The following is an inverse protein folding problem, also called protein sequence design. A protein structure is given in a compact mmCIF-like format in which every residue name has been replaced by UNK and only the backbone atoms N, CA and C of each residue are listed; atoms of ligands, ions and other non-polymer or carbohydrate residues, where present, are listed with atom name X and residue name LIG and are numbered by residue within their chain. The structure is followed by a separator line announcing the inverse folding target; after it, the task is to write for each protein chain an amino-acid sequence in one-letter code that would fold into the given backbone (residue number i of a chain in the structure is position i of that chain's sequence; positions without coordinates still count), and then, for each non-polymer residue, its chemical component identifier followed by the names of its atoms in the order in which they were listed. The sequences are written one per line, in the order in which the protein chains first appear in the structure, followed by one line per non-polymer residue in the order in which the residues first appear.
data_IF_958042096545
#
_entry.id   IF_958042096545
#
_cell.length_a   1.000
_cell.length_b   1.000
_cell.length_c   1.000
_cell.angle_alpha   90.00
_cell.angle_beta   90.00
_cell.angle_gamma   90.00
#
_symmetry.space_group_name_H-M   'P 1'
#
loop_
_entity.id
_entity.type
_entity.pdbx_description
1 polymer ?
#
# COMPACT_ATOMS: atom_id res chain seq x y z
N UNK A 1 13.85 10.60 17.40
CA UNK A 1 13.11 9.51 17.05
C UNK A 1 12.15 9.65 17.72
N UNK A 2 10.84 9.30 17.05
CA UNK A 2 9.18 9.56 17.39
C UNK A 2 9.45 8.84 19.37
N UNK A 3 10.17 7.52 19.35
CA UNK A 3 9.84 7.10 20.72
C UNK A 3 10.77 8.21 21.45
N UNK A 4 11.55 9.13 21.02
CA UNK A 4 11.99 10.08 22.19
C UNK A 4 10.87 11.21 22.86
N UNK A 5 10.14 11.47 21.78
CA UNK A 5 9.38 12.39 21.55
C UNK A 5 7.98 12.25 22.85
N UNK A 6 7.93 10.65 22.52
CA UNK A 6 6.82 10.21 23.42
C UNK A 6 7.28 9.87 24.60
N UNK A 7 6.46 10.59 25.78
CA UNK A 7 6.38 10.87 27.18
C UNK A 7 5.77 9.40 27.75
N UNK A 8 6.33 8.72 29.31
CA UNK A 8 6.04 7.73 29.74
C UNK A 8 4.64 7.96 29.75
N UNK A 9 3.76 7.09 29.77
CA UNK A 9 2.23 7.24 30.07
C UNK A 9 1.42 7.61 28.57
N UNK A 10 2.10 8.16 27.95
CA UNK A 10 1.44 8.48 26.48
C UNK A 10 2.02 7.80 25.40
N UNK A 11 2.69 7.05 25.55
CA UNK A 11 2.95 6.16 24.14
C UNK A 11 2.07 5.55 23.66
N UNK A 12 1.04 4.79 24.90
CA UNK A 12 0.30 3.73 23.69
C UNK A 12 -0.98 4.80 22.94
N UNK A 13 -1.14 5.69 23.47
CA UNK A 13 -1.97 6.88 23.07
C UNK A 13 -1.66 7.44 21.72
N UNK A 14 -0.17 7.71 21.84
CA UNK A 14 0.39 8.37 20.41
C UNK A 14 0.62 7.56 19.36
N UNK A 15 0.99 6.27 19.98
CA UNK A 15 1.34 4.68 19.12
C UNK A 15 -0.59 4.55 18.29
N UNK A 16 -1.22 4.71 18.74
CA UNK A 16 -2.22 4.66 18.52
C UNK A 16 -2.73 5.40 17.36
N UNK A 17 -2.84 6.76 17.82
CA UNK A 17 -3.45 8.06 16.86
C UNK A 17 -2.11 7.91 15.61
N UNK A 18 -1.38 7.65 15.83
CA UNK A 18 -0.10 7.39 14.71
C UNK A 18 -0.33 6.45 13.93
N UNK A 19 -0.74 5.44 13.92
CA UNK A 19 -1.22 4.06 13.29
C UNK A 19 -2.73 4.17 12.29
N UNK A 20 -3.45 5.29 13.37
CA UNK A 20 -4.91 5.60 12.79
C UNK A 20 -4.59 6.25 11.83
N UNK A 21 -3.47 7.72 12.06
CA UNK A 21 -3.49 8.68 11.18
C UNK A 21 -2.78 7.68 9.60
N UNK A 22 -2.09 7.25 9.67
CA UNK A 22 -1.46 6.31 8.88
C UNK A 22 -2.37 5.74 8.01
N UNK A 23 -2.99 4.79 8.43
CA UNK A 23 -4.14 3.89 7.67
C UNK A 23 -5.05 4.81 7.26
N UNK A 24 -5.66 5.80 7.93
CA UNK A 24 -6.32 6.89 7.21
C UNK A 24 -6.12 7.36 5.96
N UNK A 25 -4.58 8.10 5.98
CA UNK A 25 -3.81 8.80 5.30
C UNK A 25 -3.60 7.70 3.77
N UNK A 26 -3.30 6.26 4.05
CA UNK A 26 -3.57 5.88 2.96
C UNK A 26 -5.03 5.23 2.03
N UNK A 27 -5.83 5.09 3.36
CA UNK A 27 -7.13 4.88 2.78
C UNK A 27 -7.77 5.91 1.62
N UNK A 28 -7.41 7.19 2.26
CA UNK A 28 -7.57 8.64 1.01
C UNK A 28 -6.79 8.31 0.06
N UNK A 29 -5.34 8.26 0.21
CA UNK A 29 -4.46 8.14 -0.76
C UNK A 29 -5.14 7.08 -2.30
N UNK A 30 -5.70 5.85 -1.43
CA UNK A 30 -6.30 4.62 -2.46
C UNK A 30 -7.49 4.96 -3.00
N UNK A 31 -8.42 5.66 -2.66
CA UNK A 31 -9.39 6.10 -2.68
C UNK A 31 -9.13 7.30 -4.15
N UNK A 32 -8.33 7.81 -4.17
CA UNK A 32 -7.46 8.95 -5.18
C UNK A 32 -7.38 7.98 -6.44
N UNK A 33 -6.66 6.89 -6.50
CA UNK A 33 -6.74 6.11 -7.22
C UNK A 33 -7.09 6.08 -8.15
N UNK A 34 -6.45 6.23 -9.71
CA UNK A 34 -7.51 5.25 -11.17
C UNK A 34 -7.52 4.49 -11.70
N UNK A 35 -7.81 3.99 -12.81
CA UNK A 35 -7.33 3.15 -13.44
C UNK A 35 -6.14 3.57 -14.48
N UNK A 36 -4.76 3.07 -14.70
CA UNK A 36 -4.03 3.58 -15.96
C UNK A 36 -4.46 3.45 -17.47
N UNK A 37 -4.38 4.61 -17.85
CA UNK A 37 -4.93 4.45 -19.72
C UNK A 37 -4.62 3.24 -20.28
N UNK A 38 -3.51 2.27 -20.05
CA UNK A 38 -3.57 0.56 -20.89
C UNK A 38 -4.62 -0.06 -19.70
N UNK A 39 -5.50 0.50 -19.07
CA UNK A 39 -6.51 -0.39 -18.66
C UNK A 39 -7.07 -1.19 -19.56
N UNK A 40 -7.34 -2.38 -19.10
CA UNK A 40 -8.54 -3.68 -19.75
C UNK A 40 -9.84 -3.28 -18.95
N UNK A 41 -10.97 -4.44 -19.35
CA UNK A 41 -11.81 -4.58 -19.26
C UNK A 41 -11.83 -5.45 -17.84
N UNK A 42 -12.41 -5.52 -16.67
CA UNK A 42 -12.07 -5.80 -15.29
C UNK A 42 -10.45 -5.76 -14.58
N UNK A 43 -9.81 -4.60 -15.02
CA UNK A 43 -8.93 -4.20 -14.47
C UNK A 43 -9.19 -3.41 -13.36
N UNK A 44 -8.66 -3.49 -12.40
CA UNK A 44 -9.12 -2.51 -10.61
C UNK A 44 -7.60 -1.51 -10.73
N UNK A 45 -8.44 -0.01 -10.11
CA UNK A 45 -7.49 0.92 -9.71
C UNK A 45 -6.68 0.19 -8.99
N UNK A 46 -6.09 -0.33 -8.62
CA UNK A 46 -4.75 -1.64 -7.76
C UNK A 46 -4.85 -2.69 -8.43
N UNK A 47 -3.82 -3.24 -8.70
CA UNK A 47 -3.01 -4.47 -8.94
C UNK A 47 -1.45 -4.71 -8.64
N UNK A 48 -1.44 -6.12 -8.31
CA UNK A 48 -0.27 -6.77 -7.81
C UNK A 48 0.79 -6.37 -9.38
N UNK A 49 1.52 -5.89 -9.09
CA UNK A 49 2.85 -6.04 -10.44
C UNK A 49 4.39 -6.06 -9.80
N UNK A 50 4.79 -6.57 -10.82
CA UNK A 50 6.05 -7.13 -10.29
C UNK A 50 7.23 -5.55 -10.45
N UNK A 51 7.77 -4.87 -9.37
CA UNK A 51 8.87 -3.71 -9.41
C UNK A 51 10.32 -3.86 -8.90
N UNK A 52 10.46 -3.87 -9.94
CA UNK A 52 12.39 -3.83 -10.10
C UNK A 52 13.13 -2.70 -9.29
N UNK A 53 13.50 -3.10 -7.98
CA UNK A 53 13.48 -2.07 -6.56
C UNK A 53 15.68 -1.89 -7.07
N UNK A 54 16.22 -1.31 -7.57
CA UNK A 54 17.73 -0.90 -7.60
C UNK A 54 18.11 -2.63 -8.34
N UNK A 55 19.03 -2.65 -7.37
CA UNK A 55 19.69 -3.78 -7.68
C UNK A 55 19.34 -5.54 -7.35
N UNK A 56 18.08 -4.84 -6.01
CA UNK A 56 17.38 -6.00 -5.54
C UNK A 56 16.46 -7.53 -6.85
N UNK A 57 16.70 -8.51 -6.27
CA UNK A 57 15.19 -9.45 -7.39
C UNK A 57 14.37 -8.08 -7.35
N UNK A 58 13.61 -8.20 -8.45
CA UNK A 58 12.03 -8.12 -8.33
C UNK A 58 10.65 -8.36 -7.68
N UNK A 59 10.06 -7.70 -7.17
CA UNK A 59 9.42 -8.23 -5.95
C UNK A 59 8.23 -7.73 -6.50
N UNK A 60 6.81 -8.63 -6.13
CA UNK A 60 5.36 -8.37 -6.61
C UNK A 60 4.73 -7.44 -5.78
N UNK A 61 4.52 -6.10 -5.80
CA UNK A 61 4.05 -5.64 -4.97
C UNK A 61 2.14 -4.55 -5.51
N UNK A 62 1.76 -4.26 -4.54
CA UNK A 62 0.35 -3.54 -4.65
C UNK A 62 0.60 -2.70 -5.08
N UNK A 63 0.45 -1.56 -6.77
CA UNK A 63 0.44 -1.20 -7.40
C UNK A 63 -0.55 0.13 -7.88
N UNK A 64 -0.74 1.43 -7.89
CA UNK A 64 -1.67 2.21 -8.29
C UNK A 64 -1.21 3.79 -8.85
N UNK A 65 -1.84 4.18 -9.27
CA UNK A 65 -1.75 5.09 -9.89
C UNK A 65 -2.65 6.47 -9.25
N UNK A 66 -1.92 7.70 -9.13
CA UNK A 66 -2.65 8.76 -8.51
C UNK A 66 -2.35 9.88 -9.51
N UNK A 67 -3.17 10.53 -10.61
CA UNK A 67 -3.15 11.19 -11.48
C UNK A 67 -2.62 12.52 -10.68
N UNK A 68 -3.09 13.23 -9.88
CA UNK A 68 -2.48 14.73 -9.47
C UNK A 68 -1.48 14.24 -8.27
N UNK A 69 -0.88 13.45 -8.09
CA UNK A 69 0.12 12.72 -6.97
C UNK A 69 -0.38 12.55 -6.10
N UNK A 70 0.36 13.18 -5.02
CA UNK A 70 0.06 13.05 -3.34
C UNK A 70 1.13 14.28 -2.92
N UNK A 71 0.63 14.76 -1.80
CA UNK A 71 1.20 15.86 -1.25
C UNK A 71 2.68 15.41 -0.34
N UNK A 72 2.86 13.85 0.15
CA UNK A 72 3.61 13.55 0.39
C UNK A 72 4.62 13.72 -0.62
N UNK A 73 4.49 13.63 -1.73
CA UNK A 73 5.27 13.18 -2.98
C UNK A 73 5.66 14.53 -4.05
N UNK A 74 6.90 15.18 -3.43
CA UNK A 74 7.21 16.50 -3.80
C UNK A 74 8.67 16.45 -4.60
N UNK A 75 8.36 16.59 -5.76
CA UNK A 75 10.20 16.89 -6.78
C UNK A 75 9.96 18.57 -6.76
N UNK A 76 11.00 18.69 -6.91
CA UNK A 76 11.46 20.34 -6.15
C UNK A 76 10.18 21.11 -6.18
N UNK A 77 9.23 21.20 -4.98
CA UNK A 77 8.58 22.52 -4.42
C UNK A 77 7.35 22.05 -5.24
N UNK A 78 6.79 21.03 -6.24
CA UNK A 78 5.56 20.64 -6.72
C UNK A 78 5.30 19.35 -6.53
N UNK A 79 4.21 19.08 -6.23
CA UNK A 79 3.46 17.66 -6.76
C UNK A 79 3.47 17.20 -7.87
N UNK A 80 4.04 16.00 -8.24
CA UNK A 80 4.53 15.21 -9.55
C UNK A 80 2.95 14.76 -9.92
N UNK A 81 2.40 15.08 -11.19
CA UNK A 81 0.85 14.56 -11.32
C UNK A 81 1.66 12.92 -12.20
N UNK A 82 0.55 12.01 -12.63
CA UNK A 82 0.94 10.92 -12.95
C UNK A 82 1.58 9.69 -12.24
N UNK A 83 1.57 9.89 -10.95
CA UNK A 83 2.46 9.02 -9.96
C UNK A 83 1.80 7.59 -9.88
N UNK A 84 2.93 6.85 -10.06
CA UNK A 84 2.85 5.34 -9.50
C UNK A 84 3.67 4.83 -9.16
N UNK A 85 2.39 4.55 -7.96
CA UNK A 85 3.10 4.07 -6.35
C UNK A 85 3.03 2.56 -6.24
N UNK A 86 3.86 2.27 -5.60
CA UNK A 86 3.57 0.79 -5.07
C UNK A 86 4.33 0.88 -3.37
N UNK A 87 3.57 0.00 -2.75
CA UNK A 87 3.65 -0.15 -1.12
C UNK A 87 4.42 -1.38 -1.40
N UNK A 88 5.47 -1.12 0.14
CA UNK A 88 6.86 -2.12 0.24
C UNK A 88 6.26 -2.38 2.04
N UNK A 89 6.20 -3.46 2.61
CA UNK A 89 6.82 -3.49 4.31
C UNK A 89 8.54 -4.21 3.97
N UNK A 90 9.35 -3.48 4.79
CA UNK A 90 10.39 -3.54 4.86
C UNK A 90 10.69 -3.89 5.82
N UNK A 91 11.69 -4.82 6.58
CA UNK A 91 12.02 -5.33 7.65
C UNK A 91 13.35 -4.03 8.40
N UNK A 92 12.89 -3.69 9.40
CA UNK A 92 13.61 -2.59 9.76
C UNK A 92 13.58 -1.24 9.84
N UNK A 93 12.92 -1.00 8.13
CA UNK A 93 11.85 0.13 7.80
C UNK A 93 11.10 0.34 7.81
N UNK A 94 10.20 -0.16 7.90
CA UNK A 94 8.41 -0.06 8.18
C UNK A 94 8.35 -0.31 6.44
N UNK A 95 6.56 0.89 6.21
CA UNK A 95 6.05 1.09 5.08
C UNK A 95 6.72 2.16 4.47
N UNK A 96 7.01 1.35 3.11
CA UNK A 96 8.11 2.23 1.94
C UNK A 96 6.85 2.39 0.79
N UNK A 97 6.76 3.92 0.71
CA UNK A 97 6.15 3.79 -0.84
C UNK A 97 6.95 4.35 -1.70
N UNK A 98 6.79 3.53 -2.74
CA UNK A 98 8.01 3.16 -3.89
C UNK A 98 7.37 4.25 -4.82
N UNK A 99 7.34 5.19 -5.91
CA UNK A 99 6.82 6.25 -6.26
C UNK A 99 7.67 6.93 -7.65
N UNK A 100 7.14 6.74 -8.66
CA UNK A 100 8.05 7.72 -9.73
C UNK A 100 6.74 7.89 -11.00
N UNK A 101 6.60 9.40 -11.29
CA UNK A 101 6.00 9.93 -12.13
C UNK A 101 6.20 9.44 -13.53
N UNK A 102 5.11 8.99 -14.30
CA UNK A 102 5.34 8.64 -15.58
C UNK A 102 5.78 9.28 -16.48
N UNK A 103 6.05 10.95 -16.21
CA UNK A 103 6.47 12.14 -17.16
C UNK A 103 7.84 12.09 -16.97
N UNK A 104 8.15 11.36 -15.89
CA UNK A 104 9.69 11.67 -16.10
C UNK A 104 10.40 10.87 -17.32
N UNK A 105 11.39 11.38 -18.17
CA UNK A 105 12.27 10.88 -19.11
C UNK A 105 12.76 9.53 -19.04
N UNK A 106 12.96 8.85 -18.13
CA UNK A 106 13.57 7.26 -17.48
C UNK A 106 12.83 6.37 -16.89
N UNK A 107 11.37 6.83 -16.75
CA UNK A 107 10.73 6.23 -16.04
C UNK A 107 10.77 4.79 -16.36
N UNK A 108 11.25 4.07 -17.45
CA UNK A 108 11.54 2.83 -17.37
C UNK A 108 12.76 2.41 -16.48
N UNK A 109 13.56 2.84 -16.94
CA UNK A 109 15.03 3.04 -16.77
C UNK A 109 15.64 3.30 -14.98
N UNK A 110 15.25 4.16 -14.58
CA UNK A 110 15.70 4.44 -13.19
C UNK A 110 14.76 3.46 -12.20
N UNK A 111 15.10 3.30 -10.96
CA UNK A 111 14.59 2.60 -10.09
C UNK A 111 13.23 4.06 -9.46
N UNK A 112 12.49 3.36 -8.78
CA UNK A 112 11.54 4.34 -8.05
C UNK A 112 12.07 4.89 -6.76
N UNK A 113 11.91 6.24 -6.48
CA UNK A 113 12.04 6.95 -5.42
C UNK A 113 10.98 6.30 -4.48
N UNK A 114 11.60 6.21 -2.88
CA UNK A 114 11.49 5.92 -2.13
C UNK A 114 10.69 6.76 -0.66
N UNK A 115 9.67 6.73 -0.27
CA UNK A 115 9.21 7.66 0.80
C UNK A 115 8.73 6.50 2.03
N UNK A 116 9.40 6.88 3.32
CA UNK A 116 8.55 6.08 4.55
C UNK A 116 7.50 6.63 4.66
N UNK A 117 6.54 5.95 4.83
CA UNK A 117 5.23 6.01 5.09
C UNK A 117 4.83 6.28 6.79
N UNK A 118 5.41 4.79 7.26
CA UNK A 118 5.65 4.56 8.64
C UNK A 118 6.60 4.29 9.16
N UNK A 119 7.63 3.91 9.98
CA UNK A 119 8.37 3.00 10.48
C UNK A 119 8.15 1.81 11.09
N UNK A 120 6.53 1.83 11.88
CA UNK A 120 5.83 1.45 12.97
C UNK A 120 5.11 0.23 12.05
N UNK A 121 5.23 0.43 10.75
CA UNK A 121 4.89 -0.75 9.98
C UNK A 121 5.66 -2.15 10.17
N UNK A 122 4.97 -3.01 11.02
CA UNK A 122 6.30 -4.64 10.85
C UNK A 122 5.95 -5.23 9.56
N UNK A 123 4.56 -5.38 9.19
CA UNK A 123 4.16 -6.07 8.03
C UNK A 123 2.85 -5.91 7.26
N UNK A 124 2.67 -6.55 6.10
CA UNK A 124 1.40 -6.38 5.38
C UNK A 124 0.66 -7.47 5.62
N UNK A 125 -1.23 -7.80 5.50
CA UNK A 125 -1.70 -8.70 5.34
C UNK A 125 -2.82 -8.41 4.35
N UNK A 126 -3.13 -9.45 3.95
CA UNK A 126 -4.21 -9.44 2.87
C UNK A 126 -5.68 -9.94 3.21
N UNK A 127 -6.20 -9.21 2.99
CA UNK A 127 -7.48 -9.81 3.17
C UNK A 127 -8.26 -10.24 1.68
N UNK A 128 -8.98 -11.75 1.88
CA UNK A 128 -9.42 -12.12 0.50
C UNK A 128 -10.83 -12.45 0.71
N UNK A 129 -11.86 -12.24 -0.01
CA UNK A 129 -13.05 -12.27 0.09
C UNK A 129 -13.54 -13.63 -0.67
N UNK A 130 -14.01 -14.82 -0.39
CA UNK A 130 -14.72 -15.87 -1.06
C UNK A 130 -15.70 -15.83 -1.33
N UNK A 131 -16.99 -15.38 -2.66
CA UNK A 131 -18.19 -15.09 -2.53
C UNK A 131 -19.01 -16.42 -2.48
N UNK A 132 -18.53 -17.32 -2.94
CA UNK A 132 -19.12 -18.77 -2.92
C UNK A 132 -19.31 -19.06 -1.73
N UNK A 133 -18.13 -18.90 -0.87
CA UNK A 133 -18.37 -19.48 0.58
C UNK A 133 -18.72 -18.44 1.49
N UNK A 134 -18.72 -17.16 1.07
CA UNK A 134 -19.39 -16.17 1.67
C UNK A 134 -18.35 -15.56 3.18
N UNK A 135 -17.07 -16.23 3.06
CA UNK A 135 -16.19 -15.65 3.60
C UNK A 135 -14.68 -15.12 3.68
N UNK A 136 -14.07 -14.27 4.51
CA UNK A 136 -13.04 -13.86 4.41
C UNK A 136 -11.69 -14.80 4.43
N UNK A 137 -10.87 -14.51 4.15
CA UNK A 137 -9.62 -15.06 4.29
C UNK A 137 -7.96 -13.85 4.70
N UNK A 138 -7.12 -13.99 5.63
CA UNK A 138 -6.63 -13.19 5.66
C UNK A 138 -5.01 -14.16 5.49
N UNK A 139 -4.13 -13.46 4.80
CA UNK A 139 -2.63 -14.46 4.07
C UNK A 139 -1.83 -13.12 4.18
N UNK A 140 -0.92 -13.44 4.54
CA UNK A 140 0.77 -13.42 4.93
C UNK A 140 1.17 -12.60 3.62
N UNK A 141 0.65 -13.00 2.33
CA UNK A 141 1.06 -13.04 1.48
C UNK A 141 0.47 -12.73 0.11
N UNK A 142 0.28 -12.10 -1.05
CA UNK A 142 -0.08 -11.84 -2.01
C UNK A 142 -0.59 -13.10 -2.39
N UNK A 143 -1.85 -13.70 -2.60
CA UNK A 143 -2.08 -15.22 -3.28
C UNK A 143 -2.40 -15.52 -4.76
N UNK A 144 -1.71 -16.51 -4.95
CA UNK A 144 -1.80 -16.30 -6.60
C UNK A 144 -2.92 -17.18 -7.06
N UNK A 145 -3.43 -16.70 -8.44
CA UNK A 145 -4.85 -17.44 -8.85
C UNK A 145 -4.43 -19.37 -8.71
N UNK A 146 -5.14 -19.92 -9.13
CA UNK A 146 -5.02 -21.77 -9.27
C UNK A 146 -4.09 -22.21 -9.97
N UNK A 147 -4.42 -21.86 -11.27
CA UNK A 147 -3.12 -22.33 -12.35
C UNK A 147 -1.47 -21.23 -11.88
N UNK A 148 -1.62 -20.47 -11.05
CA UNK A 148 0.14 -19.52 -10.50
C UNK A 148 -0.12 -18.71 -11.39
N UNK A 149 -0.71 -18.55 -12.55
CA UNK A 149 -0.35 -17.54 -13.69
C UNK A 149 -0.29 -15.64 -13.23
N UNK A 150 -1.17 -15.93 -12.40
CA UNK A 150 -1.78 -14.18 -12.14
C UNK A 150 -1.80 -14.33 -10.14
N UNK A 151 -1.38 -12.82 -9.78
CA UNK A 151 -1.44 -12.66 -8.56
C UNK A 151 -2.59 -11.80 -8.25
N UNK A 152 -3.50 -12.37 -6.93
CA UNK A 152 -4.87 -11.90 -7.10
C UNK A 152 -5.15 -10.49 -6.43
N UNK A 153 -5.62 -9.63 -6.82
CA UNK A 153 -5.45 -8.28 -5.69
C UNK A 153 -6.60 -8.58 -4.42
N UNK A 154 -5.96 -8.61 -3.05
CA UNK A 154 -6.92 -8.56 -2.28
C UNK A 154 -8.17 -7.52 -2.13
N UNK A 155 -9.18 -7.81 -1.24
CA UNK A 155 -10.02 -7.00 -0.76
C UNK A 155 -9.79 -6.00 0.10
N UNK A 156 -9.05 -5.96 1.01
CA UNK A 156 -8.36 -5.23 1.93
C UNK A 156 -6.95 -5.35 1.90
N UNK A 157 -6.11 -4.12 2.86
CA UNK A 157 -5.18 -4.38 2.71
C UNK A 157 -4.50 -4.07 4.50
N UNK A 158 -3.87 -5.17 5.42
CA UNK A 158 -3.87 -5.09 6.74
C UNK A 158 -2.57 -4.64 6.79
N UNK A 159 -2.88 -3.25 7.51
CA UNK A 159 -1.50 -2.77 8.05
C UNK A 159 -1.10 -3.28 9.62
N UNK A 160 0.08 -3.80 9.95
CA UNK A 160 0.22 -4.37 11.08
C UNK A 160 1.79 -3.40 11.87
N UNK A 161 0.59 -2.46 12.61
CA UNK A 161 1.64 -1.65 13.08
C UNK A 161 2.22 -2.31 14.86
N UNK A 162 3.29 -1.78 15.16
CA UNK A 162 4.17 -2.26 16.41
C UNK A 162 5.44 -1.45 16.49
N UNK A 163 4.99 -1.50 17.94
CA UNK A 163 6.27 -0.39 18.74
C UNK A 163 6.41 -0.64 20.40
N UNK A 164 6.96 -1.34 20.69
CA UNK A 164 7.86 -1.88 21.82
C UNK A 164 6.34 -3.07 21.96
N UNK A 165 5.58 -3.10 22.85
CA UNK A 165 4.55 -3.96 23.39
C UNK A 165 3.37 -3.59 23.00
N UNK A 166 3.27 -2.34 22.14
CA UNK A 166 1.83 -2.08 21.48
C UNK A 166 1.64 -2.91 20.50
N UNK A 167 0.22 -3.40 19.75
CA UNK A 167 0.09 -3.88 18.43
C UNK A 167 -1.24 -2.68 18.38
N UNK A 168 -1.07 -2.41 16.88
CA UNK A 168 -2.22 -1.79 16.17
C UNK A 168 -2.27 -2.85 14.73
N UNK A 169 -3.85 -2.79 14.34
CA UNK A 169 -4.07 -3.25 13.00
C UNK A 169 -5.00 -2.51 12.01
N UNK A 170 -4.41 -1.98 11.11
CA UNK A 170 -4.90 -0.66 10.59
C UNK A 170 -5.80 -1.66 8.92
N UNK A 171 -6.82 -1.42 8.73
CA UNK A 171 -7.92 -2.22 7.43
C UNK A 171 -8.09 -1.24 6.82
N UNK A 172 -7.43 -1.02 5.91
CA UNK A 172 -7.60 -0.23 4.40
C UNK A 172 -8.41 -1.03 3.65
N UNK A 173 -9.82 -0.46 3.25
CA UNK A 173 -10.64 -0.90 1.89
C UNK A 173 -9.95 -0.86 -0.05
N UNK A 174 -9.38 -2.03 -0.38
CA UNK A 174 -9.42 -1.48 -1.57
C UNK A 174 -9.91 -1.61 -3.03
N UNK A 175 -9.83 -0.50 -3.50
CA UNK A 175 -10.69 -0.65 -5.07
C UNK A 175 -11.16 -1.95 -5.30
N UNK A 176 -11.52 -2.04 -5.41
CA UNK A 176 -11.63 -4.01 -6.58
C UNK A 176 -13.30 -4.10 -6.91
N UNK A 177 -13.35 -5.26 -7.97
CA UNK A 177 -14.77 -5.44 -8.27
C UNK A 177 -15.90 -5.72 -6.71
N UNK A 178 -16.60 -5.20 -6.85
CA UNK A 178 -17.61 -5.36 -6.07
C UNK A 178 -18.60 -5.85 -5.97
N UNK A 179 -18.63 -7.15 -7.01
CA UNK A 179 -19.11 -7.91 -7.28
C UNK A 179 -19.11 -9.20 -6.28
N UNK A 180 -20.08 -10.14 -5.30
CA UNK A 180 -20.24 -10.66 -4.20
C UNK A 180 -19.35 -10.22 -2.87
N UNK A 181 -18.97 -8.81 -3.17
CA UNK A 181 -18.86 -8.48 -1.19
C UNK A 181 -19.75 -8.28 -0.68
N UNK A 182 -19.93 -8.43 0.79
CA UNK A 182 -20.69 -8.16 1.51
C UNK A 182 -20.57 -6.20 1.61
N UNK A 183 -22.26 -5.85 1.34
CA UNK A 183 -22.53 -4.31 1.79
C UNK A 183 -21.90 -4.07 3.55
N UNK A 184 -21.24 -2.94 3.72
CA UNK A 184 -21.17 -2.54 5.02
C UNK A 184 -22.41 -1.75 5.60
#
# INVERSE_FOLDING_TARGET
SMGELWGRGNDSRLFEAHSRNVTNFLQDELRSAVLPPSAKVGDTPISAQEIKINNANPETLLTFLLPEGSRLLSWPGAPLPEVVCSLQARDGEGLILLWHSRLETKFNEDPPRETVISPYVAGLEYDYYDANLSTWSTEPALKKSTDGATTLTPQRLRLKFKYATYDYDGVVALPTSMQGLPRY
#
